data_IF_801520636672
#
_entry.id   IF_801520636672
#
_cell.length_a   1.000
_cell.length_b   1.000
_cell.length_c   1.000
_cell.angle_alpha   90.00
_cell.angle_beta   90.00
_cell.angle_gamma   90.00
#
_symmetry.space_group_name_H-M   'P 1'
#
loop_
_entity.id
_entity.type
_entity.pdbx_description
1 polymer ?
#
# COMPACT_ATOMS: atom_id res chain seq x y z
N UNK A 1 -45.77 -31.51 27.58
CA UNK A 1 -45.17 -31.23 26.92
C UNK A 1 -44.84 -29.26 26.59
N UNK A 2 -45.69 -28.52 27.56
CA UNK A 2 -45.42 -27.45 27.63
C UNK A 2 -44.07 -26.39 27.89
N UNK A 3 -43.55 -27.33 29.07
CA UNK A 3 -42.38 -26.99 29.78
C UNK A 3 -41.38 -26.89 29.55
N UNK A 4 -41.16 -27.87 28.53
CA UNK A 4 -39.89 -28.01 27.29
C UNK A 4 -40.25 -27.33 26.14
N UNK A 5 -40.54 -26.75 25.86
CA UNK A 5 -40.65 -25.79 25.04
C UNK A 5 -40.16 -24.31 25.37
N UNK A 6 -40.95 -24.21 26.37
CA UNK A 6 -40.94 -22.60 27.14
C UNK A 6 -39.19 -22.99 27.42
N UNK A 7 -38.78 -23.46 27.81
CA UNK A 7 -36.83 -23.80 28.32
C UNK A 7 -36.54 -23.76 26.93
N UNK A 8 -36.49 -24.66 25.46
CA UNK A 8 -36.50 -24.46 24.26
C UNK A 8 -36.12 -23.08 24.30
N UNK A 9 -37.49 -22.70 23.86
CA UNK A 9 -37.68 -21.03 23.50
C UNK A 9 -36.61 -20.01 24.15
N UNK A 10 -36.46 -20.31 25.66
CA UNK A 10 -35.58 -18.88 26.30
C UNK A 10 -33.98 -19.53 25.97
N UNK A 11 -33.67 -20.85 25.44
CA UNK A 11 -32.15 -21.21 25.13
C UNK A 11 -32.03 -20.25 23.57
N UNK A 12 -33.35 -20.48 22.98
CA UNK A 12 -33.22 -20.28 21.50
C UNK A 12 -32.55 -18.30 21.49
N UNK A 13 -33.70 -18.06 22.42
CA UNK A 13 -33.65 -16.58 23.07
C UNK A 13 -32.13 -16.15 23.15
N UNK A 14 -31.25 -16.77 24.02
CA UNK A 14 -30.06 -16.34 24.25
C UNK A 14 -29.09 -16.48 23.64
N UNK A 15 -28.85 -17.77 22.72
CA UNK A 15 -28.45 -18.46 21.94
C UNK A 15 -28.49 -17.87 20.47
N UNK A 16 -29.39 -17.42 19.75
CA UNK A 16 -29.33 -16.88 18.85
C UNK A 16 -28.52 -15.31 18.86
N UNK A 17 -29.06 -14.37 19.23
CA UNK A 17 -28.48 -13.10 19.41
C UNK A 17 -27.04 -13.47 19.84
N UNK A 18 -26.50 -13.97 20.71
CA UNK A 18 -24.87 -14.74 20.82
C UNK A 18 -24.09 -14.91 19.89
N UNK A 19 -24.80 -15.74 18.69
CA UNK A 19 -24.15 -16.29 18.33
C UNK A 19 -23.84 -15.26 16.83
N UNK A 20 -25.33 -14.24 16.68
CA UNK A 20 -25.18 -13.28 15.77
C UNK A 20 -24.16 -12.06 16.20
N UNK A 21 -23.78 -11.78 17.69
CA UNK A 21 -22.87 -11.25 18.13
C UNK A 21 -22.05 -11.76 17.59
N UNK A 22 -21.42 -12.82 18.10
CA UNK A 22 -20.52 -13.74 17.32
C UNK A 22 -19.90 -13.38 16.38
N UNK A 23 -20.73 -13.76 15.14
CA UNK A 23 -20.66 -13.76 13.99
C UNK A 23 -20.25 -12.19 13.34
N UNK A 24 -21.00 -11.39 14.17
CA UNK A 24 -20.95 -9.83 13.71
C UNK A 24 -19.59 -9.60 14.12
N UNK A 25 -19.18 -9.87 15.17
CA UNK A 25 -17.76 -9.50 15.76
C UNK A 25 -16.29 -10.11 14.75
N UNK A 26 -16.71 -11.68 14.14
CA UNK A 26 -15.44 -12.06 13.60
C UNK A 26 -15.74 -11.47 12.32
N UNK A 27 -16.88 -11.01 11.26
CA UNK A 27 -16.93 -10.11 10.24
C UNK A 27 -16.45 -9.00 10.12
N UNK A 28 -16.44 -8.26 11.32
CA UNK A 28 -15.76 -6.90 11.45
C UNK A 28 -14.10 -7.45 11.39
N UNK A 29 -14.11 -8.47 12.48
CA UNK A 29 -12.54 -8.17 12.83
C UNK A 29 -11.39 -9.03 11.34
N UNK A 30 -12.31 -9.94 10.44
CA UNK A 30 -12.06 -10.63 9.47
C UNK A 30 -11.98 -9.28 8.47
N UNK A 31 -12.35 -8.38 8.74
CA UNK A 31 -12.82 -7.09 7.17
C UNK A 31 -11.45 -6.25 7.87
N UNK A 32 -11.38 -6.21 9.05
CA UNK A 32 -10.28 -5.46 9.60
C UNK A 32 -8.58 -6.16 8.87
N UNK A 33 -8.79 -7.34 8.96
CA UNK A 33 -7.92 -8.50 8.88
C UNK A 33 -6.98 -8.15 7.54
N UNK A 34 -8.20 -8.23 6.55
CA UNK A 34 -7.90 -8.20 5.05
C UNK A 34 -7.17 -7.11 4.84
N UNK A 35 -7.63 -5.94 5.56
CA UNK A 35 -7.04 -4.07 5.26
C UNK A 35 -5.22 -4.66 5.69
N UNK A 36 -5.06 -5.28 6.69
CA UNK A 36 -3.94 -5.24 7.05
C UNK A 36 -3.04 -5.88 6.08
N UNK A 37 -3.79 -6.76 6.01
CA UNK A 37 -2.81 -8.12 4.94
C UNK A 37 -2.35 -7.30 3.67
N UNK A 38 -3.70 -6.57 2.91
CA UNK A 38 -3.44 -6.29 1.79
C UNK A 38 -2.40 -5.03 1.67
N UNK A 39 -2.09 -4.01 2.81
CA UNK A 39 -1.38 -2.85 3.33
C UNK A 39 -0.04 -3.49 3.64
N UNK A 40 -0.12 -4.54 4.14
CA UNK A 40 1.39 -5.68 4.07
C UNK A 40 2.14 -6.04 2.62
N UNK A 41 0.95 -6.72 1.90
CA UNK A 41 1.21 -6.82 0.48
C UNK A 41 1.98 -5.78 -0.01
N UNK A 42 1.20 -4.34 -0.23
CA UNK A 42 1.30 -3.28 -0.69
C UNK A 42 2.67 -3.12 -0.75
N UNK A 43 2.97 -2.72 0.52
CA UNK A 43 4.80 -2.31 1.30
C UNK A 43 5.66 -3.37 0.63
N UNK A 44 5.53 -4.65 0.85
CA UNK A 44 6.49 -5.78 0.34
C UNK A 44 6.38 -5.41 -1.67
N UNK A 45 5.28 -5.22 -1.73
CA UNK A 45 5.49 -5.20 -3.33
C UNK A 45 6.17 -3.82 -3.97
N UNK A 46 5.72 -2.74 -3.34
CA UNK A 46 6.03 -1.55 -3.51
C UNK A 46 7.93 -1.50 -3.19
N UNK A 47 7.87 -1.96 -1.90
CA UNK A 47 9.92 -1.92 -1.48
C UNK A 47 10.42 -3.08 -2.53
N UNK A 48 10.16 -3.74 -2.88
CA UNK A 48 10.70 -4.74 -3.75
C UNK A 48 10.73 -3.60 -5.68
N UNK A 49 9.81 -3.04 -5.66
CA UNK A 49 9.63 -2.51 -6.82
C UNK A 49 10.72 -1.29 -7.33
N UNK A 50 10.66 -0.69 -5.79
CA UNK A 50 11.61 0.40 -5.59
C UNK A 50 12.92 -0.04 -5.41
N UNK A 51 13.13 -1.17 -4.82
CA UNK A 51 14.72 -1.60 -5.28
C UNK A 51 15.03 -2.06 -6.73
N UNK A 52 13.89 -2.39 -7.35
CA UNK A 52 14.56 -3.19 -8.59
C UNK A 52 14.62 -1.77 -9.58
N UNK A 53 13.84 -0.48 -9.34
CA UNK A 53 13.99 0.59 -10.02
C UNK A 53 15.24 1.55 -10.03
N UNK A 54 15.31 1.64 -8.41
CA UNK A 54 17.15 2.03 -7.93
C UNK A 54 18.16 1.42 -8.78
N UNK A 55 18.00 -0.03 -8.67
CA UNK A 55 18.77 -0.70 -9.16
C UNK A 55 19.07 -1.08 -10.53
N UNK A 56 17.97 -1.01 -11.48
CA UNK A 56 17.94 -0.94 -12.91
C UNK A 56 18.56 0.87 -13.30
N UNK A 57 17.80 1.87 -12.60
CA UNK A 57 18.86 3.12 -12.77
C UNK A 57 20.45 3.04 -12.44
N UNK A 58 20.62 2.81 -11.58
CA UNK A 58 22.51 2.52 -11.19
C UNK A 58 22.81 1.77 -12.64
N UNK A 59 21.94 0.53 -13.38
CA UNK A 59 22.72 0.04 -14.21
C UNK A 59 22.56 0.81 -15.65
N UNK A 60 22.23 2.05 -15.61
CA UNK A 60 21.47 2.43 -17.03
C UNK A 60 20.70 2.19 -17.42
N UNK A 61 19.78 1.24 -17.12
CA UNK A 61 18.62 0.58 -17.61
C UNK A 61 17.46 1.30 -17.35
N UNK A 62 17.07 2.69 -18.29
CA UNK A 62 16.14 3.77 -17.98
C UNK A 62 14.70 3.21 -18.09
N UNK A 63 15.17 2.20 -19.09
CA UNK A 63 13.79 1.59 -19.74
C UNK A 63 12.90 0.85 -18.54
N UNK A 64 13.51 -0.01 -17.95
CA UNK A 64 13.14 -0.97 -16.56
C UNK A 64 13.30 -0.10 -15.94
N UNK A 65 13.94 0.53 -15.32
CA UNK A 65 13.68 1.90 -14.27
C UNK A 65 12.31 2.82 -14.29
N UNK A 66 12.36 2.84 -15.28
CA UNK A 66 10.60 3.64 -15.37
C UNK A 66 9.64 2.97 -15.52
N UNK A 67 9.46 1.31 -15.42
CA UNK A 67 8.55 0.40 -15.50
C UNK A 67 8.45 0.11 -14.09
N UNK A 68 9.40 0.34 -13.50
CA UNK A 68 9.51 -0.60 -11.72
C UNK A 68 8.77 1.36 -10.74
N UNK A 69 9.38 2.30 -10.81
CA UNK A 69 8.89 3.32 -10.76
C UNK A 69 7.32 3.30 -11.18
N UNK A 70 7.10 3.04 -12.06
CA UNK A 70 5.19 3.55 -12.54
C UNK A 70 4.78 2.34 -11.69
N UNK A 71 5.23 0.78 -11.49
CA UNK A 71 4.65 0.11 -10.42
C UNK A 71 4.58 0.63 -9.05
N UNK A 72 5.78 0.95 -8.63
CA UNK A 72 6.03 1.80 -7.25
C UNK A 72 4.65 2.98 -7.12
N UNK A 73 4.49 3.61 -8.15
CA UNK A 73 3.35 5.02 -7.91
C UNK A 73 2.33 3.78 -7.81
N UNK A 74 2.31 3.29 -8.93
CA UNK A 74 0.55 2.46 -9.19
C UNK A 74 0.09 1.66 -7.64
N UNK A 75 1.40 1.95 -6.64
CA UNK A 75 0.78 1.01 -5.12
C UNK A 75 0.18 2.00 -4.22
N UNK A 76 0.46 3.00 -4.58
CA UNK A 76 0.26 4.10 -3.46
C UNK A 76 -1.05 5.21 -4.45
N UNK A 77 -0.92 4.78 -5.93
CA UNK A 77 -2.39 5.86 -6.05
C UNK A 77 -3.64 5.54 -5.62
N UNK A 78 -4.25 6.32 -5.87
CA UNK A 78 -5.75 6.48 -5.43
C UNK A 78 -6.75 5.15 -5.85
N UNK A 79 -6.41 4.99 -7.09
CA UNK A 79 -6.76 3.98 -8.11
C UNK A 79 -6.59 2.41 -7.55
N UNK A 80 -5.38 2.30 -6.89
CA UNK A 80 -4.47 1.51 -7.21
C UNK A 80 -5.41 0.23 -6.33
N UNK A 81 -4.90 -1.32 -7.40
CA UNK A 81 -5.65 -2.49 -7.29
C UNK A 81 -6.00 -3.21 -5.63
N UNK A 82 -5.63 -2.69 -4.68
CA UNK A 82 -5.74 -3.40 -3.31
C UNK A 82 -6.78 -2.37 -2.76
N UNK A 83 -7.32 -0.79 -2.90
CA UNK A 83 -8.13 -0.35 -2.74
C UNK A 83 -9.24 -1.04 -3.17
N UNK A 84 -9.85 -0.84 -4.29
CA UNK A 84 -10.64 -2.08 -4.91
C UNK A 84 -10.77 -3.52 -4.41
N UNK A 85 -9.62 -4.53 -5.03
CA UNK A 85 -10.15 -5.69 -4.45
C UNK A 85 -10.56 -6.07 -3.11
N UNK A 86 -9.58 -5.67 -1.81
CA UNK A 86 -9.82 -5.46 -0.39
C UNK A 86 -10.98 -5.69 -0.02
N UNK A 87 -12.39 -4.96 -0.96
CA UNK A 87 -13.56 -5.14 -0.70
C UNK A 87 -14.64 -6.29 -1.38
N UNK A 88 -14.06 -6.94 -1.63
CA UNK A 88 -14.88 -8.02 -2.65
C UNK A 88 -14.44 -9.30 -1.95
N UNK A 89 -13.20 -9.71 -1.47
CA UNK A 89 -12.95 -11.06 -0.90
C UNK A 89 -13.46 -11.61 0.36
N UNK A 90 -14.09 -12.53 0.65
CA UNK A 90 -14.59 -13.35 1.47
C UNK A 90 -13.74 -13.58 1.97
N UNK A 91 -12.98 -13.66 3.59
CA UNK A 91 -11.73 -14.86 4.07
C UNK A 91 -12.59 -15.95 5.00
N UNK A 92 -11.43 -17.06 4.92
CA UNK A 92 -11.78 -17.74 5.97
C UNK A 92 -11.77 -17.52 7.41
N UNK A 93 -12.23 -18.00 8.45
CA UNK A 93 -12.38 -17.94 10.10
C UNK A 93 -11.14 -17.98 10.62
N UNK A 94 -9.56 -18.28 9.76
CA UNK A 94 -8.57 -18.49 10.62
C UNK A 94 -7.97 -16.98 10.90
N UNK A 95 -8.37 -16.12 9.47
CA UNK A 95 -7.85 -14.78 9.00
C UNK A 95 -7.74 -13.89 9.95
N UNK A 96 -8.90 -13.50 10.86
CA UNK A 96 -9.14 -12.53 11.92
C UNK A 96 -8.18 -12.97 13.25
N UNK A 97 -8.17 -13.82 13.50
CA UNK A 97 -7.14 -14.21 14.80
C UNK A 97 -5.85 -13.70 14.17
N UNK A 98 -4.94 -14.09 12.82
CA UNK A 98 -3.60 -14.01 12.17
C UNK A 98 -4.04 -11.86 12.22
N UNK A 99 -4.72 -11.32 12.05
CA UNK A 99 -4.88 -10.00 12.12
C UNK A 99 -4.60 -9.15 13.75
N UNK A 100 -5.09 -10.02 14.30
CA UNK A 100 -4.97 -9.18 15.82
C UNK A 100 -3.52 -9.34 16.17
N UNK A 101 -2.72 -10.31 15.71
CA UNK A 101 -1.66 -10.46 16.05
C UNK A 101 -0.42 -9.34 14.69
N UNK A 102 -1.13 -9.35 13.69
CA UNK A 102 -0.23 -8.32 12.86
C UNK A 102 -0.93 -7.29 13.13
N UNK A 103 -1.86 -6.65 13.81
CA UNK A 103 -2.24 -5.20 14.36
C UNK A 103 -1.38 -4.69 15.46
N UNK A 104 -1.06 -5.79 16.13
CA UNK A 104 0.00 -5.38 17.65
C UNK A 104 1.23 -5.51 17.00
N UNK A 105 1.65 -6.10 16.01
CA UNK A 105 2.99 -5.89 15.55
C UNK A 105 3.34 -4.66 14.67
N UNK A 106 2.30 -4.34 14.14
CA UNK A 106 2.23 -3.00 12.64
C UNK A 106 1.14 -2.15 13.15
N UNK A 107 1.63 -0.82 13.45
CA UNK A 107 1.46 -0.04 13.88
C UNK A 107 0.62 1.08 12.13
N UNK A 108 -0.99 0.23 11.80
CA UNK A 108 -1.45 0.73 10.95
C UNK A 108 -1.82 2.31 10.17
N UNK A 109 -2.47 2.94 11.42
CA UNK A 109 -2.67 4.26 11.12
C UNK A 109 -1.76 5.08 10.94
N UNK A 110 0.17 4.77 10.27
CA UNK A 110 1.02 5.92 10.18
C UNK A 110 0.98 5.78 8.38
N UNK A 111 -0.09 5.34 7.81
CA UNK A 111 0.23 4.87 6.38
C UNK A 111 -1.26 6.10 5.87
N UNK A 112 -2.26 5.94 5.75
CA UNK A 112 -3.60 6.62 4.95
C UNK A 112 -2.79 8.13 4.74
N UNK A 113 -2.55 8.99 6.18
CA UNK A 113 -2.87 10.07 5.63
C UNK A 113 -1.34 10.48 5.39
N UNK A 114 -0.67 9.44 4.58
CA UNK A 114 0.64 10.15 4.38
C UNK A 114 1.13 9.58 3.07
N UNK A 115 -0.13 8.77 2.29
CA UNK A 115 -0.15 8.16 0.82
C UNK A 115 0.27 9.23 -0.18
N UNK A 116 -0.72 10.40 -0.28
CA UNK A 116 -0.48 11.11 -1.26
C UNK A 116 0.99 11.74 -1.12
N UNK A 117 1.31 12.03 -0.34
CA UNK A 117 2.97 12.57 -0.04
C UNK A 117 3.91 11.38 -0.56
N UNK A 118 3.38 10.29 -0.27
CA UNK A 118 4.47 9.28 -0.76
C UNK A 118 4.37 8.98 -2.53
N UNK A 119 3.27 9.04 -2.64
CA UNK A 119 2.55 8.67 -4.02
C UNK A 119 3.84 10.21 -4.31
N UNK A 120 3.47 11.35 -3.99
CA UNK A 120 4.23 11.95 -4.93
C UNK A 120 5.54 12.26 -5.26
N UNK A 121 6.31 11.77 -3.85
CA UNK A 121 7.58 11.31 -4.64
C UNK A 121 8.04 10.52 -4.95
N UNK A 122 7.11 9.32 -5.33
CA UNK A 122 7.90 7.87 -6.50
C UNK A 122 7.21 8.95 -7.76
N UNK A 123 6.42 9.75 -7.96
CA UNK A 123 5.77 10.36 -9.21
C UNK A 123 7.10 11.43 -9.75
N UNK A 124 7.81 12.23 -8.55
CA UNK A 124 8.85 12.68 -9.05
C UNK A 124 9.78 12.00 -9.41
N UNK A 125 10.33 10.62 -8.70
CA UNK A 125 11.67 9.50 -9.06
C UNK A 125 11.03 8.99 -10.62
N UNK A 126 9.91 8.81 -10.79
CA UNK A 126 9.26 8.16 -12.30
C UNK A 126 9.60 9.45 -13.29
N UNK A 127 9.19 10.82 -13.33
CA UNK A 127 9.30 12.00 -13.81
C UNK A 127 10.98 12.38 -14.12
N UNK A 128 11.67 11.47 -13.19
CA UNK A 128 13.21 11.84 -13.79
C UNK A 128 13.81 10.80 -14.47
N UNK A 129 13.40 9.46 -14.03
CA UNK A 129 13.46 8.15 -15.17
C UNK A 129 13.02 8.44 -16.58
N UNK A 130 11.93 9.09 -16.51
CA UNK A 130 10.84 9.07 -17.61
C UNK A 130 12.13 10.81 -18.58
N UNK A 131 12.71 11.27 -17.72
CA UNK A 131 13.23 12.55 -18.65
C UNK A 131 14.61 12.01 -18.89
N UNK A 132 15.29 11.26 -18.46
CA UNK A 132 16.55 10.21 -18.40
C UNK A 132 16.55 9.42 -19.63
N UNK A 133 14.92 8.85 -20.14
CA UNK A 133 14.37 7.95 -21.13
C UNK A 133 14.14 9.15 -22.67
N UNK A 134 14.26 10.36 -22.12
CA UNK A 134 13.68 11.00 -23.26
C UNK A 134 11.69 11.54 -23.18
N UNK A 135 11.24 10.78 -22.48
CA UNK A 135 9.74 11.37 -22.37
C UNK A 135 9.44 12.08 -21.70
N UNK A 136 9.82 13.70 -21.95
CA UNK A 136 9.59 14.96 -21.13
C UNK A 136 8.24 15.13 -20.94
N UNK A 137 7.24 15.26 -21.99
CA UNK A 137 5.79 15.39 -22.11
C UNK A 137 5.30 14.13 -20.97
N UNK A 138 5.62 13.08 -20.62
CA UNK A 138 5.12 12.18 -19.97
C UNK A 138 5.78 12.99 -18.42
N UNK A 139 6.97 12.66 -17.85
CA UNK A 139 7.83 13.52 -16.74
C UNK A 139 6.76 15.03 -16.35
N UNK A 140 6.68 15.85 -17.41
CA UNK A 140 6.35 17.14 -16.88
C UNK A 140 4.73 16.74 -16.15
N UNK A 141 4.07 15.57 -16.62
CA UNK A 141 2.10 15.34 -16.30
C UNK A 141 2.32 14.36 -14.84
N UNK A 142 3.68 13.93 -15.17
CA UNK A 142 3.83 13.29 -12.98
C UNK A 142 4.11 14.32 -12.43
N UNK A 143 4.84 15.58 -12.46
CA UNK A 143 5.25 16.46 -11.87
C UNK A 143 4.20 17.18 -11.66
N UNK A 144 3.06 17.37 -12.35
CA UNK A 144 2.46 17.91 -12.43
C UNK A 144 1.05 17.32 -11.39
N UNK A 145 0.83 16.36 -11.35
CA UNK A 145 0.23 14.94 -10.52
C UNK A 145 0.68 14.93 -9.12
N UNK A 146 2.20 15.29 -9.31
CA UNK A 146 2.82 15.21 -7.62
C UNK A 146 2.17 16.27 -7.08
N UNK A 147 2.72 17.74 -7.91
CA UNK A 147 2.48 19.10 -7.21
C UNK A 147 1.28 19.20 -6.39
N UNK A 148 0.06 18.54 -7.36
CA UNK A 148 -1.15 17.99 -7.12
C UNK A 148 -1.63 17.97 -5.51
N UNK A 149 -0.88 16.84 -5.39
CA UNK A 149 -0.86 15.97 -4.52
C UNK A 149 -0.46 16.55 -3.09
N UNK A 150 0.34 17.08 -3.11
CA UNK A 150 1.37 17.98 -2.24
C UNK A 150 1.21 19.29 -1.53
N UNK A 151 -0.17 19.50 -2.45
CA UNK A 151 -1.37 21.15 -1.86
C UNK A 151 -0.80 21.89 -2.69
N UNK A 152 -0.81 23.21 -1.77
CA UNK A 152 -1.07 24.50 -2.13
C UNK A 152 0.50 25.01 -2.66
N UNK A 153 1.71 24.10 -1.76
CA UNK A 153 3.09 24.39 -2.20
C UNK A 153 3.71 23.56 -2.94
N UNK A 154 2.85 22.82 -3.29
CA UNK A 154 3.66 21.18 -3.94
C UNK A 154 4.43 21.22 -5.16
N UNK A 155 4.14 22.58 -5.73
CA UNK A 155 5.48 22.98 -7.00
C UNK A 155 6.93 22.98 -6.47
N UNK A 156 6.89 23.89 -5.45
CA UNK A 156 8.07 24.23 -4.51
C UNK A 156 9.06 22.96 -3.85
N UNK A 157 7.66 21.63 -3.38
CA UNK A 157 8.10 20.89 -2.90
C UNK A 157 8.66 19.68 -3.89
N UNK A 158 7.93 20.04 -4.97
CA UNK A 158 8.65 19.32 -6.35
C UNK A 158 9.90 19.46 -6.69
N UNK A 159 10.07 20.73 -6.58
CA UNK A 159 11.44 21.46 -7.26
C UNK A 159 12.43 20.84 -6.19
N UNK A 160 12.04 20.98 -4.60
CA UNK A 160 13.04 20.67 -3.90
C UNK A 160 13.24 19.78 -3.63
N UNK A 161 12.02 18.44 -4.07
CA UNK A 161 12.78 16.65 -4.20
C UNK A 161 13.99 16.57 -5.58
N UNK A 162 13.36 17.85 -6.45
CA UNK A 162 14.02 17.07 -7.75
C UNK A 162 15.63 17.80 -7.51
N UNK A 163 15.97 18.63 -6.40
CA UNK A 163 16.89 19.13 -6.02
C UNK A 163 18.02 17.82 -5.32
N UNK A 164 16.99 17.46 -4.35
CA UNK A 164 17.35 16.49 -3.12
C UNK A 164 17.76 15.00 -3.74
N UNK A 165 16.76 14.37 -5.08
CA UNK A 165 17.24 12.71 -5.43
C UNK A 165 18.25 12.83 -6.54
N UNK A 166 19.53 13.78 -6.52
CA UNK A 166 20.07 13.49 -7.26
C UNK A 166 21.58 12.55 -6.70
N UNK A 167 22.06 12.22 -5.69
CA UNK A 167 23.00 11.60 -5.43
C UNK A 167 22.97 10.69 -3.95
N UNK A 168 22.37 9.99 -3.15
CA UNK A 168 22.28 9.21 -1.75
C UNK A 168 21.13 8.45 -1.58
N UNK A 169 20.69 7.63 -2.09
CA UNK A 169 19.59 6.86 -1.95
C UNK A 169 20.16 5.61 -0.91
N UNK A 170 20.24 4.87 0.47
CA UNK A 170 20.96 4.10 0.80
C UNK A 170 20.92 2.61 0.28
N UNK A 171 19.85 2.51 -0.85
CA UNK A 171 19.39 1.44 -1.66
C UNK A 171 20.56 1.62 -2.66
N UNK A 172 21.08 2.16 -2.99
CA UNK A 172 22.56 2.22 -3.62
C UNK A 172 23.35 1.46 -2.99
N UNK A 173 23.26 1.63 -1.90
CA UNK A 173 24.68 0.40 -1.55
C UNK A 173 24.11 -1.28 -1.63
N UNK A 174 23.00 -1.78 -1.28
CA UNK A 174 22.47 -2.67 -1.66
C UNK A 174 22.53 -3.18 -3.25
N UNK A 175 22.68 -2.30 -4.06
CA UNK A 175 22.51 -2.39 -5.25
C UNK A 175 23.84 -2.65 -6.11
N UNK A 176 24.79 -2.44 -5.15
CA UNK A 176 26.07 -2.74 -5.15
C UNK A 176 27.05 -4.06 -4.86
N UNK A 177 26.42 -4.52 -3.63
CA UNK A 177 26.45 -5.43 -3.23
C UNK A 177 26.36 -7.25 -3.80
N UNK A 178 25.08 -6.67 -4.56
CA UNK A 178 24.60 -7.87 -5.24
C UNK A 178 24.65 -7.95 -6.96
N UNK A 179 25.56 -7.16 -6.96
CA UNK A 179 26.87 -6.68 -8.45
C UNK A 179 28.19 -7.33 -8.65
N UNK A 180 28.66 -7.50 -7.34
CA UNK A 180 29.91 -8.63 -7.44
C UNK A 180 29.16 -10.36 -7.45
N UNK A 181 29.99 -10.48 -8.64
CA UNK A 181 29.94 -12.17 -8.83
C UNK A 181 30.95 -13.17 -7.87
#
# INVERSE_FOLDING_TARGET
>A
MTHRLRRFARVLLVAVPSFMAGALLTAYLAADASHLFFQGLRIEYGSDEEIAAVCAQHRGDVHEAVRHYANVVSTYAADAWWQTRAKEDRWPLAFPLAAILLRHMWEAEVIDGRLPRIEALYRVHLANALKEEGETVRAARQLDRAARLLGPNGESQVEAALRENLDESPLLAFCRSSSTP
#
